data_IF_644077194582
#
_entry.id   IF_644077194582
#
_cell.length_a   1.000
_cell.length_b   1.000
_cell.length_c   1.000
_cell.angle_alpha   90.00
_cell.angle_beta   90.00
_cell.angle_gamma   90.00
#
_symmetry.space_group_name_H-M   'P 1'
#
loop_
_entity.id
_entity.type
_entity.pdbx_description
1 polymer ?
#
# COMPACT_ATOMS: atom_id res chain seq x y z
N UNK A 1 11.57 13.48 -8.48
CA UNK A 1 12.38 12.71 -8.89
C UNK A 1 12.51 11.74 -9.80
N UNK A 2 13.27 11.35 -11.11
CA UNK A 2 12.61 10.13 -11.94
C UNK A 2 13.46 8.59 -11.58
N UNK A 3 14.05 8.73 -10.75
CA UNK A 3 14.66 7.18 -9.95
C UNK A 3 14.09 6.63 -9.30
N UNK A 4 13.90 5.31 -9.81
CA UNK A 4 12.70 4.23 -9.42
C UNK A 4 13.33 4.34 -7.47
N UNK A 5 12.36 3.39 -6.50
CA UNK A 5 12.77 3.74 -5.44
C UNK A 5 14.16 2.95 -5.23
N UNK A 6 14.63 3.07 -4.27
CA UNK A 6 16.19 2.07 -4.13
C UNK A 6 16.12 0.62 -3.93
N UNK A 7 15.05 0.41 -3.39
CA UNK A 7 14.82 -0.99 -3.00
C UNK A 7 13.46 -1.58 -3.53
N UNK A 8 13.35 -2.74 -3.88
CA UNK A 8 12.10 -3.23 -4.23
C UNK A 8 12.17 -4.65 -2.90
N UNK A 9 11.19 -4.95 -2.49
CA UNK A 9 10.77 -5.73 -1.98
C UNK A 9 11.51 -4.78 0.13
N UNK A 10 10.03 -3.87 0.20
CA UNK A 10 10.11 -2.83 1.74
C UNK A 10 9.20 -4.21 2.50
N UNK A 11 9.50 -4.47 3.71
CA UNK A 11 8.93 -4.79 4.87
C UNK A 11 7.88 -4.30 5.29
N UNK A 12 7.95 -2.79 5.05
CA UNK A 12 7.37 -1.49 5.87
C UNK A 12 6.66 -0.28 4.81
N UNK A 13 5.59 0.29 4.33
CA UNK A 13 5.28 1.29 3.85
C UNK A 13 4.47 2.16 4.37
N UNK A 14 4.85 3.21 4.62
CA UNK A 14 3.61 4.21 5.59
C UNK A 14 3.23 5.11 4.66
N UNK A 15 2.19 5.19 4.48
CA UNK A 15 1.36 6.21 3.63
C UNK A 15 -0.06 7.00 4.36
N UNK A 16 0.73 8.03 5.31
CA UNK A 16 -0.51 8.39 5.91
C UNK A 16 -1.02 10.01 5.62
N UNK A 17 -2.19 10.31 5.55
CA UNK A 17 -2.17 12.05 5.06
C UNK A 17 -2.22 12.28 4.24
N UNK A 18 -1.98 11.86 2.89
CA UNK A 18 -1.29 11.95 1.49
C UNK A 18 -2.05 11.58 0.57
N UNK A 19 -2.79 9.88 0.36
CA UNK A 19 -3.23 9.95 -0.37
C UNK A 19 -4.82 10.63 -0.54
N UNK A 20 -4.98 10.86 0.21
CA UNK A 20 -6.17 11.92 0.10
C UNK A 20 -6.51 13.01 -0.82
N UNK A 21 -4.92 13.07 -1.40
CA UNK A 21 -4.32 14.70 -2.08
C UNK A 21 -5.00 14.73 -3.80
N UNK A 22 -4.83 13.41 -3.95
CA UNK A 22 -4.72 12.25 -5.11
C UNK A 22 -6.16 11.78 -5.72
N UNK A 23 -6.28 12.29 -7.45
CA UNK A 23 -7.48 12.00 -7.77
C UNK A 23 -7.70 10.85 -8.15
N UNK A 24 -8.58 10.12 -7.87
CA UNK A 24 -8.96 8.30 -7.81
C UNK A 24 -7.95 7.28 -8.68
N UNK A 25 -7.93 8.11 -9.58
CA UNK A 25 -7.00 7.33 -10.64
C UNK A 25 -5.81 6.94 -10.27
N UNK A 26 -5.11 7.81 -10.01
CA UNK A 26 -3.89 8.10 -9.27
C UNK A 26 -3.78 7.44 -7.64
N UNK A 27 -4.74 7.12 -7.10
CA UNK A 27 -4.70 6.57 -5.87
C UNK A 27 -4.44 5.18 -6.22
N UNK A 28 -5.29 4.74 -7.19
CA UNK A 28 -5.14 3.17 -7.71
C UNK A 28 -4.00 3.00 -8.16
N UNK A 29 -3.30 3.59 -8.91
CA UNK A 29 -1.82 3.57 -9.56
C UNK A 29 -0.29 3.55 -7.87
N UNK A 30 -1.00 4.86 -7.23
CA UNK A 30 -0.20 4.34 -6.20
C UNK A 30 -0.20 3.12 -5.17
N UNK A 31 -1.45 2.92 -5.31
CA UNK A 31 -1.48 1.23 -4.28
C UNK A 31 -0.92 0.49 -4.80
N UNK A 32 -0.83 -0.04 -6.51
CA UNK A 32 -0.05 -1.01 -7.38
C UNK A 32 1.46 -1.00 -6.98
N UNK A 33 1.93 -0.07 -7.13
CA UNK A 33 2.91 0.49 -6.72
C UNK A 33 3.69 -0.06 -5.17
N UNK A 34 3.22 0.33 -4.41
CA UNK A 34 3.01 -0.26 -3.25
C UNK A 34 2.79 -1.46 -2.55
N UNK A 35 2.09 -2.48 -3.04
CA UNK A 35 1.98 -3.49 -3.26
C UNK A 35 3.17 -4.35 -4.30
N UNK A 36 3.09 -4.19 -5.15
CA UNK A 36 4.30 -4.45 -6.08
C UNK A 36 5.95 -4.38 -5.11
N UNK A 37 5.49 -3.10 -4.47
CA UNK A 37 7.06 -2.43 -3.88
C UNK A 37 7.16 -3.25 -2.26
N UNK A 38 5.87 -4.36 -2.06
CA UNK A 38 6.14 -4.57 -0.48
C UNK A 38 6.93 -5.94 -0.77
N UNK A 39 7.50 -6.52 -0.02
CA UNK A 39 8.26 -8.00 0.27
C UNK A 39 6.87 -8.53 0.77
N UNK A 40 7.07 -10.29 0.42
CA UNK A 40 5.63 -11.20 1.08
C UNK A 40 5.81 -11.07 2.66
N UNK A 41 4.85 -10.86 2.98
CA UNK A 41 4.90 -10.69 4.78
C UNK A 41 4.67 -9.23 5.06
N UNK A 42 5.43 -8.28 4.35
CA UNK A 42 5.67 -6.84 4.61
C UNK A 42 4.18 -6.23 4.68
N UNK A 43 4.17 -4.89 5.04
CA UNK A 43 3.08 -4.06 5.64
C UNK A 43 3.07 -2.92 4.94
N UNK A 44 1.47 -2.75 4.61
CA UNK A 44 1.46 -1.80 4.22
C UNK A 44 0.49 -1.08 5.35
N UNK A 45 0.68 0.77 6.15
CA UNK A 45 0.11 2.13 6.52
C UNK A 45 -0.35 2.23 6.27
N UNK A 46 -2.04 2.88 6.05
CA UNK A 46 -2.74 4.29 5.64
C UNK A 46 -3.31 4.61 6.96
N UNK A 47 -3.58 5.87 6.63
CA UNK A 47 -4.28 7.21 7.25
C UNK A 47 -5.42 6.70 7.52
N UNK A 48 -6.53 7.28 8.67
CA UNK A 48 -7.75 6.46 9.19
C UNK A 48 -9.09 6.82 7.70
N UNK A 49 -9.05 7.97 7.38
CA UNK A 49 -9.66 8.11 6.52
C UNK A 49 -8.93 7.72 4.51
N UNK A 50 -8.08 7.12 4.72
CA UNK A 50 -7.41 6.81 3.54
C UNK A 50 -7.72 4.84 3.16
N UNK A 51 -8.65 4.63 2.21
CA UNK A 51 -9.38 3.64 1.67
C UNK A 51 -8.44 2.81 1.37
N UNK A 52 -8.14 1.81 1.15
CA UNK A 52 -7.39 0.98 -0.30
C UNK A 52 -8.76 0.20 -1.04
N UNK A 53 -8.55 0.79 -2.59
CA UNK A 53 -9.65 -0.57 -3.42
C UNK A 53 -9.15 0.09 -4.62
N UNK A 54 -9.87 -0.87 -5.81
CA UNK A 54 -9.19 -1.16 -6.81
C UNK A 54 -8.40 -2.82 -6.71
N UNK A 55 -7.58 -2.81 -8.00
CA UNK A 55 -7.38 -4.37 -8.05
C UNK A 55 -6.06 -4.49 -6.57
N UNK A 56 -5.32 -3.59 -6.33
CA UNK A 56 -4.46 -3.65 -5.27
C UNK A 56 -4.96 -4.35 -3.88
N UNK A 57 -6.05 -3.89 -3.83
CA UNK A 57 -7.33 -4.17 -2.43
C UNK A 57 -7.02 -5.73 -2.16
N UNK A 58 -6.87 -6.73 -3.42
CA UNK A 58 -7.70 -8.00 -3.34
C UNK A 58 -6.31 -8.74 -3.32
N UNK A 59 -5.07 -8.28 -2.91
CA UNK A 59 -3.86 -8.66 -3.07
C UNK A 59 -3.07 -8.77 -1.51
N UNK A 60 -3.55 -7.78 -1.04
CA UNK A 60 -3.31 -7.57 0.84
C UNK A 60 -4.61 -8.01 1.74
N UNK A 61 -4.13 -8.81 3.30
CA UNK A 61 -5.21 -9.14 3.80
C UNK A 61 -5.13 -7.58 4.54
N UNK A 62 -6.35 -7.12 5.26
CA UNK A 62 -6.72 -5.96 6.24
C UNK A 62 -6.80 -6.74 7.50
N UNK A 63 -5.81 -6.53 8.27
CA UNK A 63 -5.93 -7.12 9.75
C UNK A 63 -5.72 -6.30 10.84
N UNK A 64 -6.20 -4.87 10.87
CA UNK A 64 -6.47 -3.92 11.79
C UNK A 64 -7.15 -2.85 11.16
N UNK A 65 -9.25 -2.87 10.92
CA UNK A 65 -9.36 -1.85 9.96
C UNK A 65 -9.20 -0.48 10.12
N UNK A 66 -9.33 -0.25 12.35
CA UNK A 66 -8.92 1.00 12.98
C UNK A 66 -7.85 1.75 12.15
N UNK A 67 -6.60 0.96 12.08
CA UNK A 67 -5.46 1.72 11.92
C UNK A 67 -5.55 1.33 10.59
N UNK A 68 -5.60 0.92 9.62
CA UNK A 68 -5.74 0.97 8.14
C UNK A 68 -4.67 0.20 8.24
N UNK A 69 -4.07 -0.87 8.66
CA UNK A 69 -2.81 -2.25 8.27
C UNK A 69 -3.56 -3.66 7.48
N UNK A 70 -2.66 -3.59 6.59
CA UNK A 70 -2.55 -4.23 5.76
C UNK A 70 -1.36 -5.45 5.32
N UNK A 71 -1.49 -6.43 5.17
CA UNK A 71 -0.07 -7.09 5.09
C UNK A 71 -0.56 -8.19 3.64
N UNK A 72 0.55 -8.29 2.68
CA UNK A 72 0.86 -8.75 1.72
C UNK A 72 0.89 -10.18 1.99
N UNK A 73 -0.09 -10.81 1.81
CA UNK A 73 0.02 -12.49 2.30
C UNK A 73 1.98 -13.10 1.40
N UNK A 74 2.19 -13.90 2.72
CA UNK A 74 3.62 -14.54 2.41
C UNK A 74 3.42 -15.56 0.98
N UNK A 75 4.28 -15.34 -0.09
CA UNK A 75 4.33 -16.81 -0.80
C UNK A 75 4.73 -17.89 -0.08
N UNK A 76 4.06 -19.01 -0.35
CA UNK A 76 4.47 -20.44 0.31
C UNK A 76 6.42 -20.42 0.18
#
# INVERSE_FOLDING_TARGET
>A
TREPPPHLQYDLIVCRNVVIYFERQAQERLFQVFVDALAPGGVLLLGKVETLFGPARDRLTLVDPRERIYVKPGGQ
#
